data_IF_930480309162
#
_entry.id   IF_930480309162
#
_cell.length_a   1.000
_cell.length_b   1.000
_cell.length_c   1.000
_cell.angle_alpha   90.00
_cell.angle_beta   90.00
_cell.angle_gamma   90.00
#
_symmetry.space_group_name_H-M   'P 1'
#
loop_
_entity.id
_entity.type
_entity.pdbx_description
1 polymer ?
#
# COMPACT_ATOMS: atom_id res chain seq x y z
N UNK A 1 -0.35 9.61 -51.41
CA UNK A 1 -0.64 10.72 -50.37
C UNK A 1 -2.17 10.63 -49.93
N UNK A 2 -2.29 9.67 -48.66
CA UNK A 2 -3.78 9.60 -47.35
C UNK A 2 -2.95 10.46 -46.58
N UNK A 3 -3.44 11.55 -46.63
CA UNK A 3 -3.40 12.51 -44.92
C UNK A 3 -4.47 13.27 -45.11
N UNK A 4 -5.75 12.61 -44.48
CA UNK A 4 -7.11 12.85 -43.93
C UNK A 4 -7.33 13.30 -42.79
N UNK A 5 -8.19 14.40 -42.37
CA UNK A 5 -8.29 14.36 -40.93
C UNK A 5 -8.89 12.84 -40.02
N UNK A 6 -9.16 11.77 -40.97
CA UNK A 6 -9.18 10.88 -40.19
C UNK A 6 -8.45 10.36 -39.35
N UNK A 7 -7.43 10.46 -40.41
CA UNK A 7 -5.83 9.60 -39.64
C UNK A 7 -5.32 10.40 -38.36
N UNK A 8 -5.11 11.86 -38.42
CA UNK A 8 -5.13 12.48 -37.15
C UNK A 8 -6.14 12.64 -36.60
N UNK A 9 -7.37 12.24 -36.65
CA UNK A 9 -8.08 12.04 -35.36
C UNK A 9 -7.92 10.66 -34.23
N UNK A 10 -7.98 9.42 -35.05
CA UNK A 10 -7.06 8.11 -34.73
C UNK A 10 -6.39 8.16 -34.23
N UNK A 11 -5.17 8.92 -34.42
CA UNK A 11 -3.94 9.06 -33.84
C UNK A 11 -4.15 9.88 -32.10
N UNK A 12 -4.75 10.92 -32.60
CA UNK A 12 -5.26 11.64 -30.86
C UNK A 12 -6.12 10.38 -30.34
N UNK A 13 -7.35 10.02 -30.70
CA UNK A 13 -7.69 9.17 -29.76
C UNK A 13 -6.59 7.77 -28.99
N UNK A 14 -5.81 7.25 -30.09
CA UNK A 14 -4.85 6.32 -29.62
C UNK A 14 -4.15 7.05 -28.22
N UNK A 15 -3.51 8.34 -28.63
CA UNK A 15 -2.49 9.09 -27.81
C UNK A 15 -3.66 9.39 -26.15
N UNK A 16 -4.83 9.56 -26.08
CA UNK A 16 -6.31 9.89 -25.08
C UNK A 16 -6.18 8.46 -24.62
N UNK A 17 -6.35 7.24 -25.00
CA UNK A 17 -6.77 5.89 -24.56
C UNK A 17 -5.07 5.24 -23.95
N UNK A 18 -3.66 5.65 -24.51
CA UNK A 18 -2.41 5.34 -23.93
C UNK A 18 -2.46 6.03 -22.70
N UNK A 19 -2.29 7.64 -22.59
CA UNK A 19 -2.49 8.53 -21.56
C UNK A 19 -3.61 7.91 -20.44
N UNK A 20 -4.44 7.72 -20.52
CA UNK A 20 -5.56 7.21 -19.70
C UNK A 20 -5.19 6.29 -19.00
N UNK A 21 -4.47 4.91 -19.55
CA UNK A 21 -4.03 3.72 -19.32
C UNK A 21 -2.74 3.51 -18.45
N UNK A 22 -1.83 5.09 -18.80
CA UNK A 22 -0.79 4.96 -17.44
C UNK A 22 -0.91 5.47 -16.22
N UNK A 23 -2.35 6.48 -16.11
CA UNK A 23 -3.24 6.82 -15.02
C UNK A 23 -4.28 5.78 -14.07
N UNK A 24 -4.44 5.44 -14.75
CA UNK A 24 -5.07 3.90 -13.88
C UNK A 24 -4.37 2.87 -13.08
N UNK A 25 -3.39 2.96 -13.89
CA UNK A 25 -2.50 2.05 -12.94
C UNK A 25 -1.38 2.47 -11.84
N UNK A 26 -1.98 3.85 -11.37
CA UNK A 26 -1.56 3.85 -10.38
C UNK A 26 -1.65 3.54 -9.17
N UNK A 27 -2.81 3.16 -8.90
CA UNK A 27 -3.90 2.63 -7.93
C UNK A 27 -3.52 1.19 -7.82
N UNK A 28 -2.53 0.55 -7.16
CA UNK A 28 -2.43 -1.19 -7.05
C UNK A 28 -2.88 -1.75 -5.98
N UNK A 29 -4.14 -1.94 -5.85
CA UNK A 29 -4.39 -2.58 -4.27
C UNK A 29 -3.52 -3.63 -4.44
N UNK A 30 -2.69 -4.31 -3.45
CA UNK A 30 -2.23 -5.74 -2.73
C UNK A 30 -2.85 -6.57 -2.24
N UNK A 31 -3.67 -7.16 -2.26
CA UNK A 31 -4.08 -8.23 -1.67
C UNK A 31 -2.82 -9.18 -0.91
N UNK A 32 -2.58 -9.25 0.46
CA UNK A 32 -2.36 -10.44 1.17
C UNK A 32 -3.10 -11.12 2.01
N UNK A 33 -2.60 -12.68 1.85
CA UNK A 33 -3.43 -13.60 2.64
C UNK A 33 -2.18 -14.55 3.06
N UNK A 34 -2.31 -15.06 4.60
CA UNK A 34 -1.33 -16.30 4.90
C UNK A 34 -0.18 -15.41 5.07
N UNK A 35 0.08 -14.41 5.68
CA UNK A 35 1.49 -13.68 5.84
C UNK A 35 1.61 -13.71 7.64
N UNK A 36 1.16 -14.76 8.27
CA UNK A 36 0.84 -14.81 9.45
C UNK A 36 2.57 -15.34 9.98
N UNK A 37 3.12 -15.59 9.63
CA UNK A 37 4.44 -16.26 9.41
C UNK A 37 5.92 -15.73 9.44
N UNK A 38 6.78 -15.36 9.92
CA UNK A 38 7.99 -14.92 9.31
C UNK A 38 8.52 -14.92 8.48
N UNK A 39 8.51 -16.94 8.03
CA UNK A 39 8.76 -17.48 7.04
C UNK A 39 8.23 -16.92 5.63
N UNK A 40 6.41 -16.75 6.15
CA UNK A 40 5.74 -16.16 4.97
C UNK A 40 5.62 -14.97 4.95
N UNK A 41 6.35 -13.78 4.73
CA UNK A 41 6.07 -12.76 5.14
C UNK A 41 6.02 -12.35 3.89
N UNK A 42 5.35 -11.33 3.30
CA UNK A 42 5.39 -10.74 2.38
C UNK A 42 6.62 -9.80 2.22
N UNK A 43 6.97 -10.03 0.78
CA UNK A 43 7.98 -9.24 0.57
C UNK A 43 7.67 -7.62 -0.28
N UNK A 44 7.70 -6.58 0.08
CA UNK A 44 8.03 -5.60 -0.44
C UNK A 44 9.18 -5.31 -1.32
N UNK A 45 8.93 -5.10 -2.44
CA UNK A 45 9.98 -5.36 -4.00
C UNK A 45 10.96 -3.91 -3.44
N UNK A 46 9.91 -2.61 -3.75
CA UNK A 46 10.06 -1.41 -3.59
C UNK A 46 9.32 -0.73 -2.28
N UNK A 47 10.22 -0.38 -1.75
CA UNK A 47 9.59 1.12 -0.35
C UNK A 47 9.66 2.32 -0.78
N UNK A 48 10.17 2.39 -1.81
CA UNK A 48 9.99 3.79 -2.50
C UNK A 48 8.57 3.93 -3.05
N UNK A 49 7.91 3.09 -3.22
CA UNK A 49 6.42 2.84 -4.36
C UNK A 49 5.78 3.04 -3.28
N UNK A 50 4.69 3.90 -3.16
CA UNK A 50 3.40 3.59 -2.31
C UNK A 50 2.62 3.34 -2.63
N UNK A 51 2.26 2.07 -1.87
CA UNK A 51 1.65 0.71 -1.93
C UNK A 51 0.24 0.75 -0.33
N UNK A 52 -0.78 0.42 -1.12
CA UNK A 52 -2.18 -0.01 0.02
C UNK A 52 -1.79 -1.70 0.10
N UNK A 53 -1.93 -2.34 1.47
CA UNK A 53 -2.07 -3.45 1.67
C UNK A 53 -3.60 -3.42 2.32
N UNK A 54 -4.20 -4.56 1.69
CA UNK A 54 -5.12 -5.47 2.41
C UNK A 54 -5.49 -6.37 2.50
N UNK A 55 -5.78 -6.44 3.47
CA UNK A 55 -5.74 -7.73 4.70
C UNK A 55 -7.03 -8.23 5.38
N UNK A 56 -6.85 -9.17 6.80
CA UNK A 56 -7.74 -9.32 7.68
C UNK A 56 -6.90 -9.90 8.83
N UNK A 57 -6.90 -9.50 10.08
CA UNK A 57 -6.62 -9.38 11.23
C UNK A 57 -7.42 -10.39 12.29
N UNK A 58 -7.37 -11.75 12.63
CA UNK A 58 -8.57 -12.06 13.76
C UNK A 58 -7.76 -11.56 15.34
N UNK A 59 -8.73 -11.58 16.42
CA UNK A 59 -7.55 -11.63 17.55
C UNK A 59 -6.18 -12.60 17.43
N UNK A 60 -5.23 -12.08 18.10
CA UNK A 60 -4.09 -12.29 18.51
C UNK A 60 -2.99 -12.66 16.82
N UNK A 61 -3.79 -12.22 15.77
CA UNK A 61 -3.01 -12.55 14.58
C UNK A 61 -2.25 -11.46 14.40
N UNK A 62 -0.99 -11.65 13.65
CA UNK A 62 0.51 -10.28 13.26
C UNK A 62 0.05 -11.19 12.03
N UNK A 63 -0.16 -10.03 11.15
CA UNK A 63 0.98 -10.16 9.26
C UNK A 63 1.91 -9.87 9.15
N UNK A 64 2.89 -10.00 8.54
CA UNK A 64 4.46 -10.36 8.38
C UNK A 64 5.05 -9.68 7.14
N UNK A 65 5.62 -8.43 7.11
CA UNK A 65 6.13 -7.84 6.23
C UNK A 65 7.45 -7.91 5.95
N UNK A 66 8.56 -7.86 5.35
CA UNK A 66 9.74 -8.06 4.85
C UNK A 66 10.02 -7.16 3.81
N UNK A 67 11.08 -6.33 3.87
CA UNK A 67 12.08 -5.35 3.02
C UNK A 67 13.41 -5.02 3.04
N UNK A 68 14.26 -4.69 2.09
CA UNK A 68 15.25 -3.91 2.06
C UNK A 68 15.17 -2.44 2.27
N UNK A 69 16.26 -2.40 3.17
CA UNK A 69 16.26 -0.53 3.09
C UNK A 69 18.10 -0.01 3.42
N UNK A 70 18.31 0.78 3.19
CA UNK A 70 19.63 1.54 3.75
C UNK A 70 19.65 2.81 4.83
N UNK A 71 20.64 2.63 5.60
CA UNK A 71 20.37 3.86 6.52
C UNK A 71 20.48 5.37 6.15
N UNK A 72 19.29 5.73 6.56
CA UNK A 72 19.02 7.19 6.14
C UNK A 72 17.61 7.23 5.42
N UNK A 73 17.19 5.89 5.15
CA UNK A 73 16.02 6.00 4.08
C UNK A 73 14.93 6.31 4.98
N UNK A 74 13.90 7.17 4.65
CA UNK A 74 12.34 7.27 5.39
C UNK A 74 11.42 6.45 5.08
N UNK A 75 10.50 6.01 6.08
CA UNK A 75 9.72 4.76 5.54
C UNK A 75 8.54 5.56 6.17
N UNK A 76 7.34 6.13 5.62
CA UNK A 76 6.32 6.22 6.38
C UNK A 76 4.76 4.84 6.07
N UNK A 77 4.64 4.35 7.39
CA UNK A 77 3.43 3.39 7.42
C UNK A 77 2.13 4.28 7.98
N UNK A 78 1.27 3.23 7.64
CA UNK A 78 -0.26 4.17 8.09
C UNK A 78 -0.87 2.86 8.02
N UNK A 79 -1.61 2.56 9.29
CA UNK A 79 -2.47 1.27 9.64
C UNK A 79 -4.04 1.99 9.06
N UNK A 80 -4.78 1.47 8.48
CA UNK A 80 -6.22 2.04 8.22
C UNK A 80 -7.28 0.98 8.72
N UNK A 81 -8.06 1.36 9.79
CA UNK A 81 -9.48 0.64 10.04
C UNK A 81 -10.44 0.86 9.55
N UNK A 82 -11.62 0.14 8.44
CA UNK A 82 -12.58 0.43 8.21
C UNK A 82 -13.57 0.99 9.07
N UNK A 83 -14.33 1.92 8.74
CA UNK A 83 -15.12 2.36 9.90
C UNK A 83 -16.76 2.09 9.85
N UNK A 84 -16.74 0.84 10.75
CA UNK A 84 -17.81 0.04 10.42
C UNK A 84 -17.94 -0.18 12.25
N UNK A 85 -19.21 -0.46 13.04
CA UNK A 85 -19.66 -0.56 14.51
C UNK A 85 -18.24 -1.68 14.67
N UNK A 86 -18.27 -2.89 14.02
CA UNK A 86 -17.61 -4.24 14.60
C UNK A 86 -16.26 -4.21 14.83
N UNK A 87 -15.98 -2.85 14.20
CA UNK A 87 -14.38 -2.73 13.93
C UNK A 87 -13.58 -1.44 14.94
N UNK A 88 -14.88 -0.70 15.85
CA UNK A 88 -14.87 0.24 16.23
C UNK A 88 -13.74 1.02 17.97
N UNK A 89 -13.50 -1.09 18.18
CA UNK A 89 -12.68 -1.35 19.34
C UNK A 89 -11.12 -1.52 18.53
N UNK A 90 -11.39 -1.91 17.59
CA UNK A 90 -9.83 -2.94 17.03
C UNK A 90 -8.85 -1.25 16.70
N UNK A 91 -7.85 -1.90 17.03
CA UNK A 91 -6.48 -0.58 17.79
C UNK A 91 -5.50 -1.37 16.72
N UNK A 92 -5.12 -1.59 15.38
CA UNK A 92 -3.94 -1.90 14.95
C UNK A 92 -2.65 -1.11 15.53
N UNK A 93 -1.31 -2.24 15.91
CA UNK A 93 0.08 -1.58 15.93
C UNK A 93 0.80 -2.36 15.27
N UNK A 94 1.87 -1.70 15.05
CA UNK A 94 2.97 -1.50 13.81
C UNK A 94 3.89 -1.56 15.23
N UNK A 95 5.27 -2.35 14.38
CA UNK A 95 6.43 -2.79 15.20
C UNK A 95 7.19 -3.00 13.66
N UNK A 96 8.90 -2.20 13.50
CA UNK A 96 9.53 -2.22 12.73
C UNK A 96 10.31 -3.15 13.96
N UNK A 97 11.34 -4.25 13.29
CA UNK A 97 12.80 -4.48 13.79
C UNK A 97 13.43 -5.27 12.44
N UNK A 98 14.68 -4.79 12.61
CA UNK A 98 15.71 -5.33 11.89
C UNK A 98 16.98 -4.90 12.32
N UNK A 99 18.33 -5.43 11.54
CA UNK A 99 19.54 -4.61 11.88
C UNK A 99 19.54 -3.00 11.54
N UNK A 100 20.33 -2.36 12.23
CA UNK A 100 20.27 -1.34 12.55
C UNK A 100 19.27 -0.68 13.42
N UNK A 101 18.27 -1.38 13.93
CA UNK A 101 17.16 -0.27 14.43
C UNK A 101 17.71 -0.63 16.09
N UNK A 102 17.03 -0.55 17.44
CA UNK A 102 17.08 -1.13 18.73
C UNK A 102 16.37 -1.97 18.82
N UNK A 103 16.90 -2.87 19.61
CA UNK A 103 16.88 -4.28 19.79
C UNK A 103 15.16 -4.97 20.43
N UNK A 104 14.72 -3.70 20.31
CA UNK A 104 13.03 -4.03 21.01
C UNK A 104 11.99 -3.67 19.86
N UNK A 105 12.71 -3.06 18.70
CA UNK A 105 12.11 -2.41 17.66
C UNK A 105 11.58 -1.17 17.85
N UNK A 106 11.09 -0.45 16.67
CA UNK A 106 10.39 0.36 16.46
C UNK A 106 9.09 0.65 16.77
N UNK A 107 8.08 0.82 17.66
CA UNK A 107 7.05 0.86 17.96
C UNK A 107 6.07 1.96 17.52
N UNK A 108 4.88 2.18 16.61
CA UNK A 108 3.84 3.10 16.38
C UNK A 108 2.87 3.06 17.91
N UNK A 109 2.42 4.15 18.29
CA UNK A 109 1.60 3.79 19.62
C UNK A 109 0.10 2.75 18.56
N UNK A 110 -0.13 1.81 19.53
CA UNK A 110 -1.29 1.46 19.28
C UNK A 110 -2.76 2.25 19.03
N UNK A 111 -3.37 2.28 17.73
CA UNK A 111 -4.35 3.20 17.27
C UNK A 111 -3.73 4.40 16.95
N UNK A 112 -2.29 5.03 16.65
CA UNK A 112 -1.84 5.79 15.73
C UNK A 112 -2.18 6.26 14.16
N UNK A 113 -3.30 5.11 14.03
CA UNK A 113 -3.99 4.68 12.40
C UNK A 113 -4.06 5.94 12.36
N UNK A 114 -4.25 6.71 11.29
CA UNK A 114 -4.53 8.13 10.59
C UNK A 114 -6.04 7.49 10.49
N UNK A 115 -7.04 8.11 11.22
CA UNK A 115 -8.85 7.88 11.03
C UNK A 115 -8.79 8.79 9.52
N UNK A 116 -8.78 7.94 8.48
CA UNK A 116 -8.71 8.42 7.27
C UNK A 116 -10.35 8.73 6.95
N UNK A 117 -10.66 10.29 7.15
CA UNK A 117 -12.06 10.68 6.43
C UNK A 117 -11.70 10.71 5.08
N UNK A 118 -11.75 9.45 4.72
CA UNK A 118 -11.96 9.34 3.06
C UNK A 118 -13.58 9.47 3.02
N UNK A 119 -13.99 10.61 2.67
CA UNK A 119 -15.07 11.59 2.33
C UNK A 119 -15.04 11.34 0.49
N UNK A 120 -15.64 10.44 0.41
CA UNK A 120 -15.75 9.92 -1.18
C UNK A 120 -15.93 11.08 -2.02
N UNK A 121 -14.82 10.66 -3.25
CA UNK A 121 -15.17 10.82 -4.49
C UNK A 121 -16.64 10.64 -5.02
#
# INVERSE_FOLDING_TARGET
MISGPRLRRLGWLASVVVALGLVASAHYPVFVDDIDDVGRAHVIEDIARSQAFYGRLEPDQVDFYRFEAEAGESISLEALVPKTDDLRSFRPAITISGPGLPDDGMRAPAGAAATSHYEGL
#
